data_IF_408534008621
#
_entry.id   IF_408534008621
#
_cell.length_a   1.000
_cell.length_b   1.000
_cell.length_c   1.000
_cell.angle_alpha   90.00
_cell.angle_beta   90.00
_cell.angle_gamma   90.00
#
_symmetry.space_group_name_H-M   'P 1'
#
loop_
_entity.id
_entity.type
_entity.pdbx_description
1 polymer ?
#
# COMPACT_ATOMS: atom_id res chain seq x y z
N UNK A 1 11.75 -9.12 -4.53
CA UNK A 1 10.59 -9.82 -4.74
C UNK A 1 10.73 -10.95 -3.96
N UNK A 2 9.68 -10.83 -2.72
CA UNK A 2 9.41 -12.20 -1.92
C UNK A 2 9.01 -13.24 -2.61
N UNK A 3 9.46 -14.27 -2.41
CA UNK A 3 9.47 -15.27 -2.89
C UNK A 3 7.93 -15.98 -3.66
N UNK A 4 7.09 -15.49 -2.31
CA UNK A 4 5.23 -16.26 -1.89
C UNK A 4 4.74 -14.88 -2.65
N UNK A 5 5.38 -14.26 -3.01
CA UNK A 5 4.47 -12.45 -3.89
C UNK A 5 3.68 -12.73 -5.18
N UNK A 6 3.58 -14.31 -5.75
CA UNK A 6 3.13 -14.39 -6.61
C UNK A 6 2.53 -15.99 -6.26
N UNK A 7 1.08 -16.30 -6.35
CA UNK A 7 0.48 -17.82 -6.12
C UNK A 7 0.69 -18.73 -7.27
N UNK A 8 0.90 -18.45 -8.37
CA UNK A 8 0.54 -18.76 -9.94
C UNK A 8 1.26 -18.55 -10.91
N UNK A 9 2.10 -19.34 -12.13
CA UNK A 9 2.19 -18.63 -12.86
C UNK A 9 1.79 -17.06 -14.03
N UNK A 10 0.17 -17.49 -13.70
CA UNK A 10 -0.75 -16.35 -14.43
C UNK A 10 -0.36 -15.24 -13.85
N UNK A 11 -0.44 -14.86 -12.26
CA UNK A 11 -0.70 -13.97 -11.30
C UNK A 11 1.24 -13.47 -11.96
N UNK A 12 2.06 -14.26 -11.78
CA UNK A 12 3.27 -13.76 -11.82
C UNK A 12 4.21 -13.21 -13.10
N UNK A 13 2.81 -13.70 -14.36
CA UNK A 13 2.73 -13.27 -15.54
C UNK A 13 2.37 -11.76 -15.13
N UNK A 14 1.41 -11.58 -14.90
CA UNK A 14 0.69 -9.81 -14.96
C UNK A 14 1.46 -9.13 -13.71
N UNK A 15 1.55 -9.87 -12.96
CA UNK A 15 2.52 -8.70 -12.15
C UNK A 15 3.84 -8.16 -12.69
N UNK A 16 4.61 -9.16 -13.51
CA UNK A 16 5.84 -8.63 -14.18
C UNK A 16 5.40 -7.18 -14.83
N UNK A 17 4.50 -8.09 -16.02
CA UNK A 17 4.39 -6.79 -17.04
C UNK A 17 3.59 -5.66 -15.96
N UNK A 18 2.85 -5.62 -15.55
CA UNK A 18 2.25 -4.56 -14.78
C UNK A 18 3.44 -3.56 -14.34
N UNK A 19 4.57 -4.23 -13.04
CA UNK A 19 5.25 -3.83 -12.99
C UNK A 19 6.15 -2.99 -13.92
N UNK A 20 6.49 -4.07 -14.90
CA UNK A 20 7.42 -3.36 -15.90
C UNK A 20 6.72 -1.82 -16.64
N UNK A 21 5.49 -2.05 -16.93
CA UNK A 21 4.58 -0.70 -17.59
C UNK A 21 4.86 0.48 -16.21
N UNK A 22 4.27 0.21 -15.01
CA UNK A 22 4.49 1.02 -13.62
C UNK A 22 5.95 1.93 -13.40
N UNK A 23 6.74 1.18 -13.55
CA UNK A 23 8.51 1.26 -13.71
C UNK A 23 8.84 2.36 -14.82
N UNK A 24 8.32 2.55 -15.94
CA UNK A 24 8.17 3.46 -16.83
C UNK A 24 7.76 4.60 -17.04
N UNK A 25 6.56 4.98 -15.84
CA UNK A 25 5.62 5.48 -15.61
C UNK A 25 5.94 6.28 -14.49
N UNK A 26 6.77 5.77 -13.15
CA UNK A 26 6.95 6.27 -12.27
C UNK A 26 6.95 7.88 -12.02
N UNK A 27 8.03 8.08 -13.17
CA UNK A 27 8.15 9.68 -13.12
C UNK A 27 6.94 10.49 -13.41
N UNK A 28 5.96 10.47 -13.84
CA UNK A 28 4.63 10.78 -14.26
C UNK A 28 3.95 11.27 -13.01
N UNK A 29 4.46 10.61 -11.85
CA UNK A 29 3.58 10.58 -10.74
C UNK A 29 4.71 10.88 -9.39
N UNK A 30 5.60 11.66 -9.50
CA UNK A 30 6.73 12.66 -8.55
C UNK A 30 5.92 14.01 -8.98
N UNK A 31 5.91 14.32 -7.73
CA UNK A 31 6.11 16.23 -7.60
C UNK A 31 7.08 16.75 -7.93
N UNK A 32 7.32 17.54 -8.93
CA UNK A 32 8.31 17.89 -9.02
C UNK A 32 9.39 19.08 -7.92
N UNK A 33 8.38 19.97 -7.38
CA UNK A 33 8.79 20.56 -6.00
C UNK A 33 9.36 19.72 -4.84
N UNK A 34 8.59 18.67 -4.23
CA UNK A 34 8.77 18.07 -3.41
C UNK A 34 9.64 16.60 -3.42
N UNK A 35 9.91 16.39 -4.46
CA UNK A 35 10.62 15.41 -4.42
C UNK A 35 12.40 15.66 -3.77
N UNK A 36 12.40 16.85 -3.47
CA UNK A 36 13.70 16.87 -3.17
C UNK A 36 14.09 17.68 -1.95
N UNK A 37 12.35 17.75 -1.03
CA UNK A 37 12.74 18.72 0.24
C UNK A 37 12.58 18.04 1.21
N UNK A 38 12.81 18.19 2.69
CA UNK A 38 12.93 17.35 3.88
C UNK A 38 12.05 16.53 3.74
N UNK A 39 12.75 15.37 4.12
CA UNK A 39 11.82 14.16 4.67
C UNK A 39 10.91 14.28 5.57
N UNK A 40 9.36 13.97 5.68
CA UNK A 40 8.84 13.81 6.74
C UNK A 40 8.13 11.77 7.33
N UNK A 41 8.00 12.30 8.56
CA UNK A 41 7.71 10.81 9.27
C UNK A 41 6.62 10.15 8.01
N UNK A 42 6.98 8.76 7.36
CA UNK A 42 5.75 8.80 7.18
C UNK A 42 5.56 6.58 8.31
N UNK A 43 3.88 6.96 8.07
CA UNK A 43 3.92 5.00 8.75
C UNK A 43 3.11 4.38 8.40
N UNK A 44 3.31 3.16 7.44
CA UNK A 44 3.01 2.43 6.22
C UNK A 44 1.60 1.91 6.99
N UNK A 45 1.28 1.72 8.43
CA UNK A 45 0.06 1.04 8.67
C UNK A 45 -0.59 2.25 10.03
N UNK A 46 -0.49 3.41 9.16
CA UNK A 46 -1.35 4.41 9.92
C UNK A 46 -2.77 4.19 9.15
N UNK A 47 -3.62 4.01 10.17
CA UNK A 47 -5.06 3.90 10.24
C UNK A 47 -5.92 4.78 11.40
N UNK A 48 -7.44 4.84 11.20
CA UNK A 48 -7.77 4.84 12.87
C UNK A 48 -8.16 3.92 13.99
N UNK A 49 -7.80 2.58 13.48
CA UNK A 49 -7.25 1.50 14.55
C UNK A 49 -5.92 1.81 15.40
N UNK A 50 -5.13 2.84 14.92
CA UNK A 50 -3.81 3.27 15.74
C UNK A 50 -3.82 4.37 15.90
N UNK A 51 -4.91 5.51 16.47
CA UNK A 51 -5.39 6.45 17.09
C UNK A 51 -6.07 6.25 18.43
N UNK A 52 -4.99 6.59 19.45
CA UNK A 52 -5.82 6.91 20.79
C UNK A 52 -6.80 8.52 21.07
N UNK A 53 -8.01 7.97 21.40
CA UNK A 53 -9.25 9.33 21.42
C UNK A 53 -8.69 9.31 23.06
N UNK A 54 -9.14 10.25 23.81
CA UNK A 54 -9.50 10.63 24.78
C UNK A 54 -10.98 11.39 24.89
N UNK A 55 -11.50 10.60 26.03
CA UNK A 55 -13.09 10.99 26.19
C UNK A 55 -12.93 12.60 26.75
N UNK A 56 -13.83 13.38 26.00
CA UNK A 56 -13.96 14.89 26.38
C UNK A 56 -15.25 14.64 27.05
N UNK A 57 -16.13 15.93 27.57
CA UNK A 57 -17.28 16.80 27.81
C UNK A 57 -18.25 15.69 26.61
N UNK A 58 -17.91 16.29 25.43
CA UNK A 58 -18.93 15.50 24.46
C UNK A 58 -18.46 14.29 23.71
N UNK A 59 -19.61 13.46 23.95
CA UNK A 59 -18.69 12.13 23.63
C UNK A 59 -18.77 12.13 22.27
N UNK A 60 -19.26 12.72 21.52
CA UNK A 60 -19.08 12.75 19.78
C UNK A 60 -18.07 13.41 19.04
N UNK A 61 -17.55 13.98 20.30
CA UNK A 61 -16.27 14.64 19.77
C UNK A 61 -14.81 14.18 20.26
N UNK A 62 -14.57 12.88 20.61
CA UNK A 62 -12.96 12.71 21.39
C UNK A 62 -12.38 13.15 20.91
N UNK A 63 -11.24 14.15 22.42
CA UNK A 63 -9.63 14.46 21.77
C UNK A 63 -8.95 13.38 21.36
N UNK A 64 -7.86 14.01 20.72
CA UNK A 64 -6.65 13.16 20.61
C UNK A 64 -6.04 13.01 21.48
N UNK A 65 -5.36 11.46 21.73
CA UNK A 65 -4.48 11.44 22.69
C UNK A 65 -3.11 11.16 22.38
N UNK A 66 -3.09 10.55 20.83
CA UNK A 66 -1.68 9.83 20.67
C UNK A 66 -1.62 8.18 19.49
N UNK A 67 -0.84 8.41 19.32
CA UNK A 67 -0.84 7.02 18.01
C UNK A 67 0.12 6.01 18.45
N UNK A 68 -0.32 4.94 18.17
CA UNK A 68 0.36 3.36 18.38
C UNK A 68 0.63 2.34 17.21
N UNK A 69 0.97 1.77 17.63
CA UNK A 69 1.60 1.08 16.09
C UNK A 69 2.47 1.38 15.47
N UNK A 70 3.57 2.28 15.80
CA UNK A 70 4.42 3.08 15.04
C UNK A 70 5.97 1.96 14.16
N UNK A 71 5.63 0.66 14.27
CA UNK A 71 6.62 -0.13 13.76
C UNK A 71 7.20 0.01 12.38
N UNK A 72 5.85 0.44 11.65
CA UNK A 72 6.09 0.73 10.22
C UNK A 72 6.62 2.10 9.63
N UNK A 73 7.56 2.77 10.89
CA UNK A 73 7.47 4.54 10.72
C UNK A 73 8.60 4.58 9.93
N UNK A 74 9.02 5.70 8.88
CA UNK A 74 10.56 5.77 8.03
C UNK A 74 9.91 6.97 8.03
N UNK A 75 11.33 7.73 7.28
CA UNK A 75 11.49 8.88 6.23
C UNK A 75 11.08 8.78 5.11
N UNK A 76 9.97 9.75 5.09
CA UNK A 76 9.78 9.79 3.42
C UNK A 76 9.63 10.94 2.47
N UNK A 77 9.96 11.18 1.36
CA UNK A 77 9.34 12.45 0.48
C UNK A 77 8.20 12.98 1.26
N UNK A 78 7.88 14.34 0.93
CA UNK A 78 6.57 15.04 2.14
C UNK A 78 5.65 14.83 0.89
N UNK A 79 5.68 14.00 -0.64
CA UNK A 79 4.53 13.65 -1.10
C UNK A 79 3.94 12.58 -1.09
N UNK A 80 4.81 11.46 0.01
CA UNK A 80 4.18 10.28 0.65
C UNK A 80 3.35 10.78 2.00
N UNK A 81 3.52 11.57 2.47
CA UNK A 81 3.19 11.74 3.83
C UNK A 81 1.89 12.48 3.87
N UNK A 82 1.32 12.99 2.44
CA UNK A 82 0.56 14.02 2.53
C UNK A 82 -0.23 14.13 1.28
N UNK A 83 -0.44 12.20 0.95
CA UNK A 83 -0.72 11.81 -0.42
C UNK A 83 -2.45 11.22 0.71
N UNK A 84 -3.12 11.15 -0.01
CA UNK A 84 -4.87 10.26 -0.11
C UNK A 84 -4.67 9.42 0.56
N UNK A 85 -5.22 8.99 1.65
CA UNK A 85 -4.71 8.33 2.67
C UNK A 85 -5.85 6.72 2.03
N UNK A 86 -4.77 5.34 2.44
CA UNK A 86 -5.25 4.25 1.45
C UNK A 86 -6.78 3.94 2.87
N UNK A 87 -6.20 3.99 4.34
CA UNK A 87 -7.92 3.88 4.88
C UNK A 87 -8.62 4.49 5.34
N UNK A 88 -9.26 5.24 4.57
CA UNK A 88 -10.33 6.28 4.09
C UNK A 88 -11.79 4.99 4.68
N UNK A 89 -11.66 4.10 4.17
CA UNK A 89 -12.59 2.87 4.37
C UNK A 89 -12.51 2.03 5.28
N UNK A 90 -11.15 2.17 5.98
CA UNK A 90 -10.89 1.40 7.21
C UNK A 90 -10.55 0.16 7.25
N UNK A 91 -10.59 -0.06 5.39
CA UNK A 91 -10.06 -1.41 5.23
C UNK A 91 -8.72 -1.28 3.82
N UNK A 92 -7.92 -2.48 3.58
CA UNK A 92 -6.48 -2.09 2.73
C UNK A 92 -7.42 -2.98 1.72
N UNK A 93 -6.44 -1.40 0.71
CA UNK A 93 -6.58 -2.12 -0.72
C UNK A 93 -6.13 -3.02 -1.59
N UNK A 94 -5.53 -3.89 -0.96
CA UNK A 94 -4.82 -5.12 -1.29
C UNK A 94 -6.14 -6.48 -1.00
N UNK A 95 -7.27 -6.32 0.15
CA UNK A 95 -8.40 -7.21 0.35
C UNK A 95 -9.19 -7.28 -1.10
N UNK A 96 -9.21 -9.00 -1.40
CA UNK A 96 -9.44 -9.57 -2.43
C UNK A 96 -11.06 -9.33 -2.55
N UNK A 97 -11.45 -8.31 -1.40
CA UNK A 97 -12.81 -7.85 -1.39
C UNK A 97 -12.75 -6.51 -2.65
N UNK A 98 -11.80 -5.94 -2.29
CA UNK A 98 -11.26 -4.75 -3.37
C UNK A 98 -10.70 -5.22 -4.97
N UNK A 99 -10.52 -6.44 -5.06
CA UNK A 99 -9.57 -6.77 -6.71
C UNK A 99 -11.21 -6.72 -7.26
N UNK A 100 -10.56 -6.63 -8.59
CA UNK A 100 -11.98 -5.83 -9.75
C UNK A 100 -11.63 -7.08 -10.92
N UNK A 101 -12.45 -8.28 -10.90
CA UNK A 101 -12.47 -9.51 -11.88
C UNK A 101 -12.71 -8.72 -13.61
N UNK A 102 -14.26 -7.83 -13.50
CA UNK A 102 -14.48 -7.06 -14.16
C UNK A 102 -14.83 -5.90 -14.16
N UNK A 103 -13.88 -4.99 -13.68
CA UNK A 103 -13.64 -3.42 -13.64
C UNK A 103 -13.98 -2.93 -11.68
N UNK A 104 -14.46 -1.77 -11.83
CA UNK A 104 -14.31 -1.85 -10.31
C UNK A 104 -15.82 -1.55 -9.73
N UNK A 105 -15.83 -2.59 -8.50
CA UNK A 105 -17.12 -2.26 -7.62
C UNK A 105 -17.22 -1.17 -7.31
N UNK A 106 -18.60 -0.83 -8.20
CA UNK A 106 -18.87 1.01 -8.14
C UNK A 106 -19.49 1.29 -6.73
N UNK A 107 -19.55 0.50 -5.66
CA UNK A 107 -20.24 0.68 -4.53
C UNK A 107 -18.45 1.25 -3.66
N UNK A 108 -17.65 0.39 -4.13
CA UNK A 108 -16.51 0.52 -3.11
C UNK A 108 -15.73 2.14 -3.76
N UNK A 109 -16.38 2.67 -5.07
CA UNK A 109 -15.39 3.63 -5.68
C UNK A 109 -16.06 4.83 -5.17
N UNK A 110 -17.40 4.98 -5.10
CA UNK A 110 -18.55 6.07 -4.98
C UNK A 110 -18.50 6.10 -3.56
N UNK A 111 -17.86 5.32 -2.48
CA UNK A 111 -17.84 5.52 -0.94
C UNK A 111 -16.17 6.12 -0.98
N UNK A 112 -15.29 5.66 -1.46
CA UNK A 112 -14.21 6.03 -1.72
C UNK A 112 -13.75 7.40 -1.81
N UNK A 113 -14.67 7.92 -2.86
CA UNK A 113 -14.58 9.23 -3.43
C UNK A 113 -15.41 9.93 -2.28
N UNK A 114 -16.60 9.88 -1.78
CA UNK A 114 -17.30 10.54 -0.59
C UNK A 114 -16.26 10.60 0.83
N UNK A 115 -15.44 9.52 0.69
CA UNK A 115 -14.81 9.77 2.13
C UNK A 115 -13.23 10.72 1.83
N UNK A 116 -12.83 10.57 0.48
CA UNK A 116 -12.25 11.60 -0.19
C UNK A 116 -12.36 12.78 -0.39
N UNK A 117 -13.46 13.28 -0.55
CA UNK A 117 -13.75 14.62 -0.15
C UNK A 117 -14.40 15.06 1.01
N UNK A 118 -14.84 14.08 1.94
CA UNK A 118 -14.97 14.56 3.18
C UNK A 118 -13.20 14.71 3.90
N UNK A 119 -12.73 13.50 3.51
CA UNK A 119 -11.08 13.85 4.55
C UNK A 119 -10.43 15.73 3.71
N UNK A 120 -10.47 15.97 2.61
CA UNK A 120 -9.43 16.93 1.53
C UNK A 120 -10.69 18.26 2.67
N UNK A 121 -12.01 18.14 2.90
CA UNK A 121 -12.39 19.22 3.41
C UNK A 121 -12.15 19.25 4.88
N UNK A 122 -12.31 18.47 5.67
CA UNK A 122 -11.67 18.21 6.71
C UNK A 122 -10.11 18.87 7.07
N UNK A 123 -9.55 18.20 6.13
CA UNK A 123 -8.03 18.87 6.11
C UNK A 123 -7.67 20.14 6.60
N UNK A 124 -8.55 20.79 5.31
CA UNK A 124 -8.02 22.00 4.18
C UNK A 124 -8.90 23.43 5.95
N UNK A 125 -10.20 22.81 6.85
CA UNK A 125 -10.99 22.96 7.90
C UNK A 125 -9.13 23.36 9.04
N UNK A 126 -9.09 22.45 9.21
CA UNK A 126 -8.04 21.84 10.45
C UNK A 126 -6.30 22.79 10.55
N UNK A 127 -6.31 22.43 9.13
CA UNK A 127 -4.92 23.67 8.33
C UNK A 127 -5.53 25.16 8.62
N UNK A 128 -6.80 25.89 8.07
CA UNK A 128 -6.78 27.24 8.29
C UNK A 128 -7.32 27.42 9.51
N UNK A 129 -7.53 26.23 10.61
CA UNK A 129 -7.67 26.54 12.16
C UNK A 129 -6.47 26.72 12.66
N UNK A 130 -5.40 25.89 12.31
CA UNK A 130 -3.85 26.19 12.83
C UNK A 130 -3.41 27.09 12.19
N UNK A 131 -3.41 27.54 11.23
CA UNK A 131 -3.41 28.78 10.14
C UNK A 131 -3.54 29.96 11.34
N UNK A 132 -4.99 30.22 11.97
CA UNK A 132 -5.30 31.38 12.85
C UNK A 132 -4.53 31.31 14.03
N UNK A 133 -4.21 30.36 14.63
CA UNK A 133 -3.38 29.90 15.98
C UNK A 133 -1.84 30.65 15.73
N UNK A 134 -1.44 30.77 14.52
CA UNK A 134 0.30 31.00 14.58
C UNK A 134 0.75 29.94 14.18
N UNK A 135 0.42 28.84 14.17
CA UNK A 135 0.72 27.68 13.54
C UNK A 135 0.78 27.05 12.49
N UNK A 136 1.68 26.60 10.68
CA UNK A 136 1.23 25.82 10.46
C UNK A 136 1.68 26.33 8.89
N UNK A 137 1.77 27.61 8.90
CA UNK A 137 2.10 27.99 6.91
C UNK A 137 2.75 26.77 6.37
N UNK A 138 3.34 26.31 6.85
CA UNK A 138 4.13 24.53 5.67
C UNK A 138 2.90 23.49 6.04
N UNK A 139 0.83 24.13 6.63
CA UNK A 139 0.64 22.55 6.94
C UNK A 139 -0.44 22.83 5.66
N UNK A 140 -0.49 24.37 5.05
CA UNK A 140 -1.01 24.11 3.66
C UNK A 140 -0.96 23.66 2.39
N UNK A 141 0.64 23.54 2.34
CA UNK A 141 1.29 22.52 1.53
C UNK A 141 0.80 20.62 1.81
N UNK A 142 0.36 20.42 3.01
CA UNK A 142 -0.48 19.10 2.80
C UNK A 142 -2.20 19.39 1.82
N UNK A 143 -2.64 20.22 2.13
CA UNK A 143 -4.02 20.04 1.56
C UNK A 143 -3.36 20.10 -0.28
N UNK A 144 -2.49 20.70 -0.99
CA UNK A 144 -1.93 21.34 -1.88
C UNK A 144 -1.41 19.83 -2.49
N UNK A 145 -1.00 18.71 -1.67
CA UNK A 145 -0.05 17.59 -2.14
C UNK A 145 -1.02 16.62 -1.95
N UNK A 146 -2.44 16.41 -0.74
CA UNK A 146 -3.63 15.25 -0.99
C UNK A 146 -4.12 15.92 -2.47
N UNK A 147 -4.83 17.51 -2.87
CA UNK A 147 -5.41 17.49 -4.03
C UNK A 147 -4.42 16.69 -5.30
N UNK A 148 -3.27 17.35 -5.30
CA UNK A 148 -2.67 16.75 -6.56
C UNK A 148 -2.24 15.57 -6.49
N UNK A 149 -2.20 14.93 -5.63
CA UNK A 149 -2.34 13.00 -5.34
C UNK A 149 -3.20 12.13 -5.91
N UNK A 150 -4.37 13.07 -5.36
CA UNK A 150 -5.53 12.75 -6.32
C UNK A 150 -5.40 13.08 -7.96
N UNK A 151 -5.75 14.60 -8.10
CA UNK A 151 -5.62 14.81 -9.21
C UNK A 151 -4.82 13.85 -10.55
N UNK A 152 -3.37 14.09 -10.09
CA UNK A 152 -2.36 13.54 -10.70
C UNK A 152 -2.21 11.77 -10.54
N UNK A 153 -3.11 11.41 -9.81
CA UNK A 153 -3.26 9.53 -9.69
C UNK A 153 -2.26 9.20 -9.17
N UNK A 154 -1.22 10.28 -8.60
CA UNK A 154 0.47 9.90 -7.64
C UNK A 154 -0.43 9.13 -6.33
N UNK A 155 -1.85 8.99 -6.02
CA UNK A 155 -2.24 8.53 -4.47
C UNK A 155 -1.82 7.38 -4.84
N UNK A 156 -3.02 6.57 -5.69
CA UNK A 156 -2.53 5.69 -6.12
C UNK A 156 -1.43 3.90 -6.18
N UNK A 157 -0.33 5.34 -6.44
CA UNK A 157 1.12 4.68 -6.74
C UNK A 157 1.28 4.61 -5.08
N UNK A 158 1.31 5.67 -4.52
CA UNK A 158 1.52 6.00 -3.04
C UNK A 158 0.75 4.78 -2.37
N UNK A 159 -0.22 4.00 -2.57
CA UNK A 159 -0.76 3.01 -1.70
C UNK A 159 -0.37 1.65 -2.00
N UNK A 160 -0.40 1.49 -3.83
CA UNK A 160 1.05 0.33 -4.44
C UNK A 160 2.47 0.12 -3.07
N UNK A 161 2.69 1.33 -2.96
CA UNK A 161 4.25 1.43 -2.17
C UNK A 161 4.09 1.02 -1.29
N UNK A 162 2.86 1.54 0.24
CA UNK A 162 2.83 1.70 1.23
C UNK A 162 2.01 0.63 1.88
N UNK A 163 1.08 -0.07 0.99
CA UNK A 163 0.23 -1.63 1.61
C UNK A 163 0.91 -2.83 1.00
N UNK A 164 1.96 -3.12 1.46
CA UNK A 164 2.90 -4.40 0.99
C UNK A 164 2.18 -5.02 -0.29
N UNK A 165 2.51 -4.86 -1.27
CA UNK A 165 2.05 -5.45 -2.58
C UNK A 165 0.93 -5.52 -3.12
N UNK A 166 0.67 -4.90 -4.00
CA UNK A 166 -0.57 -5.16 -4.86
C UNK A 166 -0.89 -6.77 -5.46
N UNK A 167 -2.10 -7.42 -5.42
CA UNK A 167 -2.15 -8.15 -6.48
C UNK A 167 -2.06 -7.29 -7.53
N UNK A 168 -2.52 -8.24 -8.96
CA UNK A 168 -2.05 -8.23 -10.07
C UNK A 168 -3.79 -7.20 -10.19
N UNK A 169 -4.76 -7.29 -9.79
CA UNK A 169 -6.21 -6.91 -10.05
C UNK A 169 -5.95 -5.76 -8.70
N UNK A 170 -5.23 -5.83 -8.35
CA UNK A 170 -5.64 -4.60 -6.84
C UNK A 170 -6.63 -3.33 -7.49
N UNK A 171 -7.16 -2.92 -6.44
CA UNK A 171 -7.86 -1.25 -6.63
C UNK A 171 -6.52 -0.32 -7.26
N UNK A 172 -5.86 0.07 -6.43
CA UNK A 172 -4.82 0.81 -6.84
C UNK A 172 -4.27 0.78 -7.92
N UNK A 173 -3.97 -0.49 -8.40
CA UNK A 173 -2.64 -0.53 -10.04
C UNK A 173 -4.60 -0.60 -10.98
N UNK A 174 -5.25 -0.95 -10.68
CA UNK A 174 -6.52 -0.82 -11.67
C UNK A 174 -6.81 0.78 -11.80
N UNK A 175 -6.96 1.47 -10.57
CA UNK A 175 -6.58 2.95 -10.85
C UNK A 175 -5.52 3.97 -11.87
N UNK A 176 -4.51 2.67 -11.53
CA UNK A 176 -3.06 3.58 -12.55
C UNK A 176 -3.72 2.92 -13.98
N UNK A 177 -4.06 2.05 -14.41
CA UNK A 177 -4.13 1.23 -15.43
C UNK A 177 -5.39 2.05 -16.14
N UNK A 178 -6.45 2.99 -15.10
CA UNK A 178 -7.18 3.75 -15.88
C UNK A 178 -6.48 4.97 -16.45
N UNK A 179 -5.44 5.43 -15.80
CA UNK A 179 -5.18 6.83 -16.26
C UNK A 179 -4.49 6.74 -17.58
N UNK A 180 -3.97 5.88 -17.73
CA UNK A 180 -3.20 4.98 -19.56
C UNK A 180 -3.92 4.46 -20.30
N UNK A 181 -5.49 4.29 -19.89
CA UNK A 181 -6.00 3.69 -20.34
C UNK A 181 -6.39 3.63 -21.99
N UNK A 182 -5.68 2.43 -22.99
CA UNK A 182 -5.53 2.17 -24.37
C UNK A 182 -3.49 2.44 -24.34
N UNK A 183 -3.02 2.93 -23.91
CA UNK A 183 -1.66 2.79 -23.64
C UNK A 183 -0.91 1.12 -23.20
N UNK A 184 -1.89 1.17 -22.08
CA UNK A 184 -1.47 0.46 -20.85
C UNK A 184 -1.13 -1.02 -21.02
N UNK A 185 -2.50 -1.46 -22.36
CA UNK A 185 -2.20 -2.89 -22.70
C UNK A 185 -1.34 -3.03 -23.96
N UNK A 186 -1.21 -1.94 -24.04
CA UNK A 186 -0.22 -2.20 -25.55
C UNK A 186 1.33 -2.14 -25.03
N UNK A 187 1.48 -1.09 -24.37
CA UNK A 187 2.85 -1.30 -23.70
C UNK A 187 3.37 -3.11 -22.64
N UNK A 188 1.73 -3.90 -21.83
CA UNK A 188 2.06 -4.94 -21.59
C UNK A 188 2.73 -5.74 -22.70
N UNK A 189 1.83 -5.81 -23.43
CA UNK A 189 1.74 -6.40 -24.84
C UNK A 189 3.03 -6.49 -25.70
N UNK A 190 3.86 -5.23 -25.50
CA UNK A 190 5.53 -5.03 -26.14
C UNK A 190 6.40 -5.56 -25.40
N UNK A 191 6.02 -5.79 -24.04
CA UNK A 191 6.96 -6.56 -23.42
C UNK A 191 7.60 -8.13 -23.65
N UNK A 192 8.87 -8.31 -23.65
CA UNK A 192 9.29 -9.40 -24.35
C UNK A 192 9.21 -10.96 -24.00
N UNK A 193 8.46 -11.80 -24.48
CA UNK A 193 7.93 -12.91 -23.77
C UNK A 193 8.54 -14.05 -22.86
N UNK A 194 10.27 -14.09 -23.73
CA UNK A 194 11.21 -14.43 -23.41
C UNK A 194 11.68 -14.14 -21.75
N UNK A 195 11.15 -12.27 -21.28
CA UNK A 195 11.96 -11.98 -19.66
C UNK A 195 10.51 -12.03 -19.23
N UNK A 196 9.66 -12.75 -19.52
CA UNK A 196 8.57 -12.96 -18.87
C UNK A 196 8.53 -14.25 -18.19
N UNK A 197 8.54 -14.95 -19.31
CA UNK A 197 8.88 -16.47 -19.20
C UNK A 197 10.54 -16.52 -18.20
N UNK A 198 11.45 -16.15 -18.34
CA UNK A 198 12.49 -16.33 -17.62
C UNK A 198 12.22 -16.00 -15.83
N UNK A 199 11.55 -14.43 -15.50
CA UNK A 199 11.00 -14.15 -14.28
C UNK A 199 9.92 -14.99 -13.89
N UNK A 200 8.91 -15.83 -14.57
CA UNK A 200 8.11 -16.38 -14.43
C UNK A 200 8.89 -17.77 -13.80
N UNK A 201 9.49 -18.53 -14.46
CA UNK A 201 10.30 -19.57 -14.10
C UNK A 201 10.76 -19.63 -12.82
N UNK A 202 12.01 -18.22 -12.52
CA UNK A 202 12.45 -17.92 -11.52
C UNK A 202 11.34 -17.59 -10.32
N UNK A 203 10.70 -17.34 -10.52
CA UNK A 203 9.61 -16.71 -9.15
C UNK A 203 8.80 -17.99 -8.84
N UNK A 204 8.48 -18.92 -9.77
CA UNK A 204 7.91 -20.59 -9.11
C UNK A 204 8.80 -21.17 -8.44
N UNK A 205 10.35 -21.48 -9.08
CA UNK A 205 11.44 -21.92 -8.55
C UNK A 205 11.43 -21.41 -7.02
N UNK A 206 11.43 -20.02 -6.65
CA UNK A 206 11.34 -19.43 -5.15
C UNK A 206 10.08 -19.84 -4.28
N UNK A 207 8.80 -19.88 -4.99
CA UNK A 207 7.87 -20.18 -4.23
C UNK A 207 7.87 -21.84 -3.95
N UNK A 208 8.30 -22.62 -4.98
CA UNK A 208 8.54 -23.71 -4.49
C UNK A 208 9.31 -24.15 -3.50
N UNK A 209 10.15 -23.39 -3.05
CA UNK A 209 11.44 -23.84 -2.06
C UNK A 209 10.74 -23.09 -0.82
N UNK A 210 10.19 -21.79 -0.77
CA UNK A 210 9.09 -21.24 0.08
C UNK A 210 8.07 -22.18 0.54
N UNK A 211 7.47 -23.12 -0.31
CA UNK A 211 6.56 -24.18 0.41
C UNK A 211 7.22 -25.36 0.74
N UNK A 212 7.72 -25.70 0.37
CA UNK A 212 8.95 -26.58 1.39
C UNK A 212 9.73 -26.42 2.55
N UNK A 213 10.11 -24.85 2.74
CA UNK A 213 10.49 -24.36 3.96
C UNK A 213 9.26 -24.35 4.56
N UNK A 214 7.80 -23.69 4.10
CA UNK A 214 6.91 -23.55 5.49
C UNK A 214 6.23 -24.80 5.77
N UNK A 215 6.71 -26.04 4.93
CA UNK A 215 5.85 -27.19 4.89
C UNK A 215 6.72 -28.03 6.48
N UNK A 216 8.36 -28.03 5.77
CA UNK A 216 9.24 -28.35 7.11
C UNK A 216 8.68 -27.41 8.46
N UNK A 217 8.61 -26.33 8.23
CA UNK A 217 8.62 -25.63 9.31
C UNK A 217 7.07 -25.90 9.84
N UNK A 218 6.12 -26.28 9.91
CA UNK A 218 4.58 -26.51 9.94
C UNK A 218 4.95 -27.87 10.72
N UNK A 219 5.77 -28.95 10.10
CA UNK A 219 5.89 -30.43 10.47
C UNK A 219 6.63 -30.12 11.94
N UNK A 220 7.64 -29.32 11.78
CA UNK A 220 8.15 -29.18 13.27
C UNK A 220 7.65 -28.45 14.64
N UNK A 221 6.70 -27.90 13.83
CA UNK A 221 6.10 -27.03 15.02
C UNK A 221 4.76 -28.04 15.23
N UNK A 222 4.28 -29.20 14.61
CA UNK A 222 3.43 -29.78 15.00
C UNK A 222 4.15 -30.90 16.42
N UNK A 223 5.64 -31.26 15.70
CA UNK A 223 6.39 -32.19 16.87
C UNK A 223 6.54 -31.43 17.97
N UNK A 224 6.85 -30.34 18.16
CA UNK A 224 7.03 -29.45 19.38
C UNK A 224 5.69 -29.29 19.92
N UNK A 225 4.82 -29.20 19.46
CA UNK A 225 2.62 -29.70 20.16
C UNK A 225 2.76 -31.09 20.56
N UNK A 226 3.04 -31.64 20.05
CA UNK A 226 3.10 -33.43 20.42
C UNK A 226 4.03 -33.62 21.38
N UNK A 227 5.31 -32.91 21.87
CA UNK A 227 6.48 -32.94 22.64
C UNK A 227 7.67 -34.08 22.44
N UNK A 228 7.32 -34.11 20.64
CA UNK A 228 8.20 -35.23 20.15
C UNK A 228 9.40 -34.33 19.49
N UNK A 229 9.27 -33.12 19.82
CA UNK A 229 10.59 -32.11 19.57
C UNK A 229 10.85 -30.86 20.63
N UNK A 230 12.01 -30.89 20.83
CA UNK A 230 12.74 -30.23 21.58
C UNK A 230 12.68 -28.53 21.37
N UNK A 231 12.65 -27.38 21.91
CA UNK A 231 12.90 -25.72 21.92
C UNK A 231 14.25 -25.81 20.87
N UNK A 232 14.91 -26.55 21.42
CA UNK A 232 16.67 -26.38 20.82
C UNK A 232 16.54 -26.96 19.53
N UNK A 233 16.35 -27.83 19.61
CA UNK A 233 15.74 -28.80 17.91
C UNK A 233 15.31 -28.04 17.16
N UNK A 234 13.77 -27.38 17.54
CA UNK A 234 12.95 -26.56 16.86
C UNK A 234 14.05 -25.30 16.18
N UNK A 235 14.82 -24.49 17.09
CA UNK A 235 15.55 -23.71 16.56
C UNK A 235 16.95 -23.80 15.93
N UNK A 236 17.14 -25.03 15.68
CA UNK A 236 18.07 -25.69 15.17
C UNK A 236 17.35 -25.98 13.67
N UNK A 237 16.00 -26.31 13.47
CA UNK A 237 15.83 -26.44 12.21
C UNK A 237 15.56 -24.80 11.68
N UNK A 238 14.79 -23.76 12.18
CA UNK A 238 14.67 -23.04 12.03
C UNK A 238 16.33 -22.05 11.30
N UNK A 239 17.24 -22.75 11.88
CA UNK A 239 18.77 -21.97 11.48
C UNK A 239 19.59 -22.33 10.33
N UNK A 240 18.59 -23.77 9.51
CA UNK A 240 19.32 -24.31 8.24
C UNK A 240 18.31 -24.43 7.43
#
# INVERSE_FOLDING_TARGET
MQPNAARNEMEASALFRAFRVLRSRLGDFVHPTYNQRRAKLVCDDLSMKNVILKPVDDPDFPAFAGLIDLEFTYAAPAQLAATIPWWLLEDRPTNESWDCDEGEPQDLWERFVEHKEMYIATLAEVVAERGQLGHGASDREFVELAEWSWDSGACWIHMILTVNGPGWASFPLIQVRKIYRGQWEAEEAAIPQGQVDEFVAAKMAGLQQYRAEADRMRAAKAEMKERRMTLDQFTAVKRG
#
